data_IF_232415868989
#
_entry.id   IF_232415868989
#
_cell.length_a   1.000
_cell.length_b   1.000
_cell.length_c   1.000
_cell.angle_alpha   90.00
_cell.angle_beta   90.00
_cell.angle_gamma   90.00
#
_symmetry.space_group_name_H-M   'P 1'
#
loop_
_entity.id
_entity.type
_entity.pdbx_description
1 polymer ?
#
# COMPACT_ATOMS: atom_id res chain seq x y z
N UNK A 1 -13.53 -17.78 -11.49
CA UNK A 1 -14.50 -17.91 -9.72
C UNK A 1 -13.41 -17.90 -9.31
N UNK A 2 -11.91 -18.18 -9.10
CA UNK A 2 -11.07 -18.22 -7.86
C UNK A 2 -10.34 -16.85 -7.57
N UNK A 3 -10.52 -15.84 -9.42
CA UNK A 3 -10.31 -14.53 -8.69
C UNK A 3 -11.23 -13.45 -8.44
N UNK A 4 -12.88 -14.09 -8.32
CA UNK A 4 -13.58 -12.96 -7.57
C UNK A 4 -14.01 -13.37 -6.55
N UNK A 5 -13.96 -14.91 -6.19
CA UNK A 5 -14.43 -14.95 -4.59
C UNK A 5 -12.84 -14.96 -3.78
N UNK A 6 -12.26 -13.81 -3.47
CA UNK A 6 -11.58 -13.25 -2.78
C UNK A 6 -11.66 -11.80 -1.64
N UNK A 7 -10.67 -11.77 -0.52
CA UNK A 7 -10.81 -10.73 -0.22
C UNK A 7 -11.17 -9.58 -0.59
N UNK A 8 -11.70 -8.30 -0.14
CA UNK A 8 -11.54 -7.01 -1.31
C UNK A 8 -10.91 -6.59 -0.51
N UNK A 9 -10.51 -5.00 -1.12
CA UNK A 9 -10.50 -3.92 -0.31
C UNK A 9 -10.93 -2.44 -1.24
N UNK A 10 -11.10 -1.83 -0.89
CA UNK A 10 -11.71 -0.29 -1.15
C UNK A 10 -10.64 0.68 -0.76
N UNK A 11 -9.54 0.87 -1.33
CA UNK A 11 -8.57 2.02 -0.80
C UNK A 11 -9.19 3.40 -1.51
N UNK A 12 -9.26 4.57 -0.65
CA UNK A 12 -9.49 5.91 -0.86
C UNK A 12 -8.03 6.27 -1.59
N UNK A 13 -8.12 7.47 -2.33
CA UNK A 13 -6.78 7.50 -3.51
C UNK A 13 -6.83 9.27 -3.00
N UNK A 14 -6.22 9.84 -3.09
CA UNK A 14 -5.62 11.43 -2.48
C UNK A 14 -4.74 11.61 -3.33
N UNK A 15 -4.98 12.88 -4.23
CA UNK A 15 -4.32 14.18 -5.20
C UNK A 15 -3.01 13.54 -4.24
N UNK A 16 -1.92 13.72 -4.95
CA UNK A 16 -0.50 13.91 -3.83
C UNK A 16 -0.10 15.29 -3.94
N UNK A 17 0.22 15.96 -3.35
CA UNK A 17 0.62 17.31 -2.78
C UNK A 17 1.94 17.10 -2.26
N UNK A 18 2.60 16.18 -2.98
CA UNK A 18 4.31 16.12 -2.60
C UNK A 18 4.42 15.38 -1.37
N UNK A 19 3.08 15.00 -0.49
CA UNK A 19 3.39 13.29 0.43
C UNK A 19 3.85 12.34 0.26
N UNK A 20 5.00 12.02 1.37
CA UNK A 20 5.52 10.08 0.57
C UNK A 20 4.56 9.75 1.02
N UNK A 21 4.23 8.78 0.53
CA UNK A 21 3.54 7.36 0.93
C UNK A 21 3.36 6.51 -0.22
N UNK A 22 2.36 5.37 -0.28
CA UNK A 22 1.87 4.20 -1.24
C UNK A 22 1.57 5.12 -2.33
N UNK A 23 1.52 4.80 -3.23
CA UNK A 23 0.56 4.92 -4.96
C UNK A 23 -0.07 3.99 -5.53
N UNK A 24 -0.86 4.01 -6.31
CA UNK A 24 -1.69 3.35 -6.97
C UNK A 24 -0.60 2.73 -8.38
N UNK A 25 -0.81 1.76 -8.45
CA UNK A 25 0.34 0.79 -9.45
C UNK A 25 -0.64 -0.31 -10.07
N UNK A 26 -0.28 -0.46 -11.17
CA UNK A 26 -0.85 -2.31 -11.97
C UNK A 26 0.49 -2.48 -11.48
N UNK A 27 0.53 -3.93 -11.14
CA UNK A 27 1.92 -4.95 -10.80
C UNK A 27 1.36 -6.10 -11.39
N UNK A 28 2.79 -6.59 -12.39
CA UNK A 28 2.78 -7.63 -12.50
C UNK A 28 2.95 -9.07 -11.68
N UNK A 29 2.23 -9.98 -11.67
CA UNK A 29 1.94 -11.00 -10.68
C UNK A 29 2.94 -12.23 -10.86
N UNK A 30 3.11 -13.53 -10.12
CA UNK A 30 4.06 -14.27 -10.47
C UNK A 30 3.70 -15.39 -11.27
N UNK A 31 2.10 -15.59 -10.99
CA UNK A 31 1.50 -16.41 -12.13
C UNK A 31 0.99 -15.84 -13.39
N UNK A 32 1.52 -14.43 -13.80
CA UNK A 32 1.51 -13.70 -14.76
C UNK A 32 0.11 -12.62 -15.54
N UNK A 33 -0.48 -12.81 -13.98
CA UNK A 33 -1.81 -11.79 -14.31
C UNK A 33 -1.27 -9.91 -13.93
N UNK A 34 -2.06 -9.66 -13.62
CA UNK A 34 -1.79 -8.21 -13.33
C UNK A 34 -3.09 -7.81 -12.55
N UNK A 35 -2.74 -7.14 -11.42
CA UNK A 35 -3.45 -6.94 -10.27
C UNK A 35 -2.86 -4.86 -9.93
N UNK A 36 -4.23 -4.27 -9.52
CA UNK A 36 -4.16 -2.62 -8.54
C UNK A 36 -3.52 -3.27 -8.07
N UNK A 37 -1.84 -2.92 -7.14
CA UNK A 37 -1.06 -2.87 -6.18
C UNK A 37 -1.27 -0.69 -4.92
N UNK A 38 -1.10 -1.03 -4.21
CA UNK A 38 -0.09 0.02 -3.31
C UNK A 38 1.34 0.09 -3.06
N UNK A 39 2.26 0.75 -4.06
CA UNK A 39 3.54 0.35 -4.12
C UNK A 39 4.25 1.58 -3.54
N UNK A 40 5.44 1.57 -2.43
CA UNK A 40 5.84 2.41 -2.19
C UNK A 40 7.23 2.62 -2.79
N UNK A 41 7.92 3.54 -2.63
CA UNK A 41 9.37 3.85 -3.68
C UNK A 41 10.51 2.34 -2.83
N UNK A 42 10.46 2.01 -1.84
CA UNK A 42 11.29 0.96 -1.56
C UNK A 42 10.83 -0.46 -2.47
N UNK A 43 9.71 -0.54 -2.91
CA UNK A 43 9.73 -2.02 -3.96
C UNK A 43 9.59 -1.23 -5.23
N UNK A 44 10.12 -0.27 -6.37
CA UNK A 44 9.93 0.17 -6.99
C UNK A 44 11.45 0.41 -7.61
N UNK A 45 12.18 -0.32 -8.48
CA UNK A 45 13.76 -0.29 -8.76
C UNK A 45 13.90 1.38 -9.44
N UNK A 46 14.21 2.25 -8.44
CA UNK A 46 14.58 3.41 -8.80
C UNK A 46 15.62 3.48 -9.69
N UNK A 47 16.73 2.83 -10.18
CA UNK A 47 17.32 2.75 -10.59
C UNK A 47 17.44 2.37 -12.60
N UNK A 48 16.00 1.33 -12.85
CA UNK A 48 15.28 1.62 -13.87
C UNK A 48 14.72 2.88 -14.67
N UNK A 49 15.17 3.50 -15.31
CA UNK A 49 14.53 4.91 -15.46
C UNK A 49 13.14 5.07 -15.95
N UNK A 50 12.51 3.84 -16.46
CA UNK A 50 10.91 4.05 -16.87
C UNK A 50 10.29 4.17 -15.97
N UNK A 51 10.43 2.67 -14.68
CA UNK A 51 9.79 2.60 -13.70
C UNK A 51 10.22 4.18 -12.41
N UNK A 52 11.04 4.61 -12.62
CA UNK A 52 11.47 5.86 -11.67
C UNK A 52 10.66 7.00 -12.24
N UNK A 53 10.33 7.00 -14.00
CA UNK A 53 9.14 7.89 -14.37
C UNK A 53 8.03 7.90 -14.03
N UNK A 54 7.81 6.78 -14.14
CA UNK A 54 6.25 6.00 -13.96
C UNK A 54 5.81 6.86 -12.49
N UNK A 55 6.93 5.93 -11.45
CA UNK A 55 6.66 6.68 -9.64
C UNK A 55 6.69 7.75 -9.78
N UNK A 56 7.52 8.64 -10.59
CA UNK A 56 7.22 10.14 -10.43
C UNK A 56 5.98 10.99 -10.96
N UNK A 57 5.27 10.35 -11.97
CA UNK A 57 4.50 10.42 -12.58
C UNK A 57 2.97 10.32 -11.68
N UNK A 58 3.15 9.70 -10.46
CA UNK A 58 1.67 9.26 -9.63
C UNK A 58 1.73 10.38 -9.29
N UNK A 59 0.04 10.06 -9.70
CA UNK A 59 -0.65 11.51 -9.45
C UNK A 59 -1.67 11.15 -8.38
N UNK A 60 -1.69 10.29 -7.37
CA UNK A 60 -2.39 9.96 -6.43
C UNK A 60 -1.36 9.20 -5.43
N UNK A 61 -1.56 9.18 -3.51
CA UNK A 61 -1.26 8.40 -3.00
C UNK A 61 -2.35 7.48 -2.01
N UNK A 62 -2.01 6.84 -1.22
CA UNK A 62 -3.23 6.07 -0.11
C UNK A 62 -3.22 6.54 0.78
N UNK A 63 -3.94 7.21 1.42
CA UNK A 63 -3.63 8.09 2.79
C UNK A 63 -4.21 6.93 4.04
N UNK A 64 -4.04 5.22 3.59
CA UNK A 64 -4.27 4.11 4.69
C UNK A 64 -5.92 4.56 4.95
N UNK A 65 -6.95 4.96 4.02
CA UNK A 65 -7.72 4.49 3.78
C UNK A 65 -8.32 3.40 3.31
N UNK A 66 -8.85 2.73 3.81
CA UNK A 66 -9.13 1.07 3.36
C UNK A 66 -10.49 0.56 4.08
N UNK A 67 -11.54 0.17 3.01
CA UNK A 67 -12.61 -0.56 3.42
C UNK A 67 -12.31 -1.98 3.11
N UNK A 68 -12.49 -3.28 4.33
CA UNK A 68 -11.78 -4.45 3.89
C UNK A 68 -13.25 -5.34 3.86
N UNK A 69 -13.64 -6.34 2.87
CA UNK A 69 -14.29 -7.21 3.15
C UNK A 69 -13.77 -8.43 2.73
N UNK A 70 -13.57 -8.90 3.87
CA UNK A 70 -13.18 -10.28 4.88
C UNK A 70 -13.94 -11.50 4.57
N UNK A 71 -14.85 -11.36 4.00
CA UNK A 71 -15.85 -12.67 4.03
C UNK A 71 -16.34 -12.76 2.70
N UNK A 72 -16.93 -13.86 2.47
CA UNK A 72 -16.85 -14.37 0.97
C UNK A 72 -18.46 -14.13 0.51
N UNK A 73 -19.30 -14.29 -0.36
CA UNK A 73 -20.09 -14.21 -0.79
C UNK A 73 -21.29 -14.74 -0.21
N UNK A 74 -20.91 -15.82 0.43
CA UNK A 74 -22.38 -17.05 1.52
C UNK A 74 -21.98 -16.42 2.96
N UNK A 75 -20.87 -15.50 3.80
CA UNK A 75 -20.47 -15.05 4.51
C UNK A 75 -19.90 -15.65 5.30
N UNK A 76 -19.07 -16.22 4.72
CA UNK A 76 -18.01 -17.04 5.48
C UNK A 76 -16.73 -16.42 5.80
N UNK A 77 -15.88 -16.60 6.72
CA UNK A 77 -14.62 -15.47 6.88
C UNK A 77 -13.75 -16.26 5.89
N UNK A 78 -13.27 -15.57 4.88
CA UNK A 78 -11.70 -15.83 4.57
C UNK A 78 -10.53 -16.22 4.90
N UNK A 79 -9.90 -17.49 4.70
CA UNK A 79 -8.48 -16.98 5.56
C UNK A 79 -7.44 -16.55 4.91
N UNK A 80 -7.72 -15.16 5.80
CA UNK A 80 -6.77 -14.16 4.97
C UNK A 80 -5.29 -14.20 4.68
N UNK A 81 -4.54 -14.88 5.54
CA UNK A 81 -3.02 -15.71 5.29
C UNK A 81 -2.89 -16.51 4.14
N UNK A 82 -3.88 -16.87 3.39
CA UNK A 82 -4.13 -17.32 2.04
C UNK A 82 -3.66 -16.67 0.95
N UNK A 83 -3.62 -15.44 1.13
CA UNK A 83 -3.72 -14.75 0.32
C UNK A 83 -2.28 -13.82 0.31
N UNK A 84 -1.58 -13.79 1.03
CA UNK A 84 -0.46 -13.45 1.38
C UNK A 84 0.91 -13.37 0.37
N UNK A 85 1.69 -12.67 0.14
CA UNK A 85 2.96 -12.89 -0.90
C UNK A 85 4.11 -12.77 0.20
N UNK A 86 4.43 -14.19 0.16
CA UNK A 86 5.61 -14.17 0.94
C UNK A 86 6.97 -13.63 0.28
N UNK A 87 7.00 -13.39 -0.63
CA UNK A 87 8.07 -12.92 -1.26
C UNK A 87 8.68 -11.41 -0.98
N UNK A 88 7.58 -10.86 -0.55
CA UNK A 88 7.64 -8.96 -0.51
C UNK A 88 8.25 -8.78 0.35
N UNK A 89 8.69 -9.83 1.75
CA UNK A 89 9.52 -9.32 2.31
C UNK A 89 10.62 -8.32 2.01
N UNK A 90 11.01 -7.99 3.12
CA UNK A 90 12.38 -6.81 2.67
C UNK A 90 13.07 -6.63 3.72
N UNK A 91 14.58 -6.40 3.62
CA UNK A 91 15.23 -5.65 4.70
C UNK A 91 15.41 -4.79 4.87
N UNK A 92 15.19 -4.08 5.71
CA UNK A 92 15.02 -2.54 6.36
C UNK A 92 16.42 -2.52 7.21
N UNK A 93 17.56 -1.02 6.73
CA UNK A 93 18.54 -0.79 8.33
C UNK A 93 17.76 -0.03 8.84
N UNK A 94 18.09 0.01 9.72
CA UNK A 94 17.45 0.61 11.01
C UNK A 94 18.69 1.31 12.13
N UNK A 95 18.66 1.98 12.52
CA UNK A 95 19.29 2.49 13.91
C UNK A 95 19.05 2.56 15.37
N UNK A 96 19.50 1.94 16.29
CA UNK A 96 19.01 1.67 17.38
C UNK A 96 20.30 1.98 18.48
N UNK A 97 20.31 3.20 19.25
CA UNK A 97 21.42 3.86 20.02
C UNK A 97 22.57 3.64 19.65
N UNK A 98 22.58 4.56 18.09
CA UNK A 98 23.92 4.48 17.10
C UNK A 98 24.49 3.53 16.73
N UNK A 99 24.16 2.51 16.91
CA UNK A 99 24.32 0.76 16.58
C UNK A 99 23.21 0.64 14.68
N UNK A 100 23.55 0.33 14.12
CA UNK A 100 22.91 -0.12 12.87
C UNK A 100 22.94 -1.47 13.31
N UNK A 101 21.49 -1.86 12.25
CA UNK A 101 20.65 -3.01 12.47
C UNK A 101 20.17 -3.35 11.21
N UNK A 102 20.05 -4.66 10.92
CA UNK A 102 19.14 -5.38 9.97
C UNK A 102 17.69 -5.74 10.33
N UNK A 103 16.56 -5.37 10.16
CA UNK A 103 15.32 -5.76 10.33
C UNK A 103 14.53 -6.51 9.27
N UNK A 104 14.62 -7.77 9.45
CA UNK A 104 13.50 -8.22 8.65
C UNK A 104 11.98 -7.72 8.39
N UNK A 105 12.01 -7.15 7.63
CA UNK A 105 10.17 -6.79 7.88
C UNK A 105 9.03 -7.80 6.93
N UNK A 106 8.65 -8.58 7.49
CA UNK A 106 7.65 -9.45 6.79
C UNK A 106 6.52 -8.72 5.76
N UNK A 107 6.05 -9.13 4.92
CA UNK A 107 4.72 -8.67 3.76
C UNK A 107 3.97 -7.33 4.62
N UNK A 108 4.09 -6.25 4.27
CA UNK A 108 3.19 -5.27 4.45
C UNK A 108 1.79 -5.37 4.49
N UNK A 109 0.90 -4.72 5.10
CA UNK A 109 -0.69 -4.66 5.38
C UNK A 109 -1.05 -4.87 4.05
N UNK A 110 -0.87 -3.49 3.14
CA UNK A 110 -1.38 -3.38 2.38
C UNK A 110 -0.85 -3.60 0.83
N UNK A 111 0.25 -4.02 0.87
CA UNK A 111 0.97 -4.43 0.00
C UNK A 111 1.21 -6.10 -0.35
N UNK A 112 2.32 -6.26 0.33
CA UNK A 112 2.52 -8.52 0.21
C UNK A 112 1.40 -9.15 0.87
N UNK A 113 0.84 -8.41 2.41
CA UNK A 113 -0.14 -9.12 2.89
C UNK A 113 -1.96 -9.43 2.34
N UNK A 114 -1.74 -8.56 1.03
CA UNK A 114 -2.92 -8.00 0.53
C UNK A 114 -2.67 -8.47 -0.98
N UNK A 115 -1.67 -8.89 -1.25
CA UNK A 115 -1.39 -9.34 -2.68
C UNK A 115 -2.02 -9.84 -3.50
N UNK A 116 -2.68 -11.37 -2.67
CA UNK A 116 -4.01 -11.55 -3.62
C UNK A 116 -5.24 -11.32 -3.39
N UNK A 117 -5.79 -9.76 -3.05
CA UNK A 117 -6.65 -9.13 -3.05
C UNK A 117 -7.40 -8.78 -4.27
N UNK A 118 -8.75 -8.30 -3.99
CA UNK A 118 -9.10 -7.42 -5.11
C UNK A 118 -9.41 -6.53 -4.51
N UNK A 119 -8.66 -5.50 -5.67
CA UNK A 119 -8.37 -3.84 -5.72
C UNK A 119 -9.20 -2.96 -6.10
N UNK A 120 -9.64 -2.16 -5.53
CA UNK A 120 -10.53 -1.06 -6.11
C UNK A 120 -10.47 0.33 -5.26
N UNK A 121 -9.66 1.35 -6.43
CA UNK A 121 -8.78 2.46 -6.19
C UNK A 121 -10.67 3.39 -6.67
N UNK A 122 -10.31 4.47 -5.39
CA UNK A 122 -11.32 5.26 -5.56
C UNK A 122 -11.07 7.04 -5.17
N UNK A 123 -10.83 7.57 -5.95
CA UNK A 123 -10.18 9.61 -5.76
C UNK A 123 -11.30 9.72 -4.78
N UNK A 124 -10.52 10.18 -3.35
CA UNK A 124 -11.43 11.02 -2.56
C UNK A 124 -11.05 11.85 -2.09
N UNK A 125 -12.02 13.22 -1.85
CA UNK A 125 -11.68 14.77 -1.28
C UNK A 125 -10.01 14.56 -0.42
N UNK A 126 -9.17 15.43 -0.88
CA UNK A 126 -7.76 15.24 0.44
C UNK A 126 -8.00 15.73 1.88
N UNK A 127 -9.52 16.60 1.84
CA UNK A 127 -9.92 16.45 3.38
C UNK A 127 -9.80 15.68 3.84
N UNK A 128 -10.15 14.32 3.38
CA UNK A 128 -10.47 13.12 4.19
C UNK A 128 -8.92 12.47 4.61
N UNK A 129 -7.85 13.32 4.12
CA UNK A 129 -6.40 12.61 4.94
C UNK A 129 -5.72 14.27 5.58
N UNK A 130 -5.80 14.14 7.15
CA UNK A 130 -4.92 15.10 8.16
C UNK A 130 -4.11 14.09 8.50
N UNK A 131 -2.50 13.94 8.01
CA UNK A 131 -1.56 13.36 8.60
C UNK A 131 -0.75 13.71 9.95
N UNK A 132 -0.44 12.92 10.64
CA UNK A 132 0.73 13.69 11.86
C UNK A 132 2.04 13.00 11.47
N UNK A 133 2.86 13.66 10.70
CA UNK A 133 4.09 12.78 10.25
C UNK A 133 5.37 13.46 11.65
N UNK A 134 5.30 14.95 11.99
CA UNK A 134 5.52 15.44 12.44
C UNK A 134 5.11 16.24 13.99
N UNK A 135 5.64 16.13 14.40
CA UNK A 135 5.50 17.50 16.26
C UNK A 135 4.50 18.72 15.57
N UNK A 136 4.94 18.95 14.61
CA UNK A 136 4.21 20.53 14.35
C UNK A 136 3.31 20.16 13.46
N UNK A 137 2.64 19.22 12.96
CA UNK A 137 1.86 18.93 12.35
C UNK A 137 0.13 18.87 12.99
N UNK A 138 0.46 18.42 14.09
CA UNK A 138 -0.71 18.93 15.82
C UNK A 138 -0.76 20.47 15.44
N UNK A 139 0.18 21.20 15.19
CA UNK A 139 -0.43 22.72 15.38
C UNK A 139 -1.51 23.37 13.73
N UNK A 140 -1.48 22.21 12.76
CA UNK A 140 -2.34 22.92 11.94
C UNK A 140 -4.12 23.47 12.12
N UNK A 141 -4.70 23.48 11.79
CA UNK A 141 -6.45 23.74 11.76
C UNK A 141 -6.67 22.86 11.62
N UNK A 142 -7.03 21.46 11.20
CA UNK A 142 -7.53 20.47 11.30
C UNK A 142 -7.19 19.10 12.61
N UNK A 143 -6.20 20.24 12.94
CA UNK A 143 -5.87 18.83 14.41
C UNK A 143 -5.87 20.00 15.54
N UNK A 144 -6.59 21.26 15.77
CA UNK A 144 -6.85 22.00 17.26
C UNK A 144 -8.73 21.49 17.04
#
# INVERSE_FOLDING_TARGET
KKKLNRPMRVCGMVKNAGEPGGGPFLAYNADGTISLQILESSQIDMKNPIQKEMFEKGTHFNPVDLVCAVRDYKGNKFNLTLYVDKTTGFISHKSKNGKELKALELPGLWNGAMSDWNTIFVEVPLSTFNPVKTVNDLLREEHQ
#
